data_IF_421829386596
#
_entry.id   IF_421829386596
#
_cell.length_a   1.000
_cell.length_b   1.000
_cell.length_c   1.000
_cell.angle_alpha   90.00
_cell.angle_beta   90.00
_cell.angle_gamma   90.00
#
_symmetry.space_group_name_H-M   'P 1'
#
loop_
_entity.id
_entity.type
_entity.pdbx_description
1 polymer ?
#
# COMPACT_ATOMS: atom_id res chain seq x y z
N UNK A 1 68.51 -34.87 -37.53
CA UNK A 1 67.71 -34.69 -36.41
C UNK A 1 66.47 -33.62 -37.26
N UNK A 2 65.49 -34.40 -37.46
CA UNK A 2 64.00 -33.59 -37.85
C UNK A 2 63.15 -33.09 -36.40
N UNK A 3 62.84 -32.09 -36.23
CA UNK A 3 61.84 -31.49 -35.34
C UNK A 3 60.98 -31.79 -35.28
N UNK A 4 60.15 -32.58 -34.50
CA UNK A 4 58.35 -32.97 -34.04
C UNK A 4 57.90 -32.41 -32.54
N UNK A 5 57.40 -30.69 -33.10
CA UNK A 5 56.47 -30.34 -32.16
C UNK A 5 54.99 -30.50 -32.25
N UNK A 6 54.75 -31.25 -31.11
CA UNK A 6 53.14 -31.50 -30.98
C UNK A 6 52.77 -30.05 -30.24
N UNK A 7 51.76 -29.63 -31.35
CA UNK A 7 50.40 -28.74 -30.91
C UNK A 7 49.50 -29.64 -30.10
N UNK A 8 49.48 -29.20 -29.35
CA UNK A 8 48.14 -29.67 -28.54
C UNK A 8 46.77 -28.34 -28.56
N UNK A 9 46.53 -28.77 -29.74
CA UNK A 9 44.92 -27.99 -29.91
C UNK A 9 44.02 -28.16 -28.66
N UNK A 10 44.01 -26.74 -27.49
CA UNK A 10 42.91 -26.97 -27.02
C UNK A 10 41.61 -26.58 -27.57
N UNK A 11 40.76 -28.12 -27.38
CA UNK A 11 39.31 -27.67 -28.04
C UNK A 11 38.71 -26.83 -26.67
N UNK A 12 38.66 -25.93 -26.81
CA UNK A 12 37.69 -25.13 -26.01
C UNK A 12 36.22 -25.53 -26.20
N UNK A 13 35.41 -26.57 -25.43
CA UNK A 13 34.18 -26.58 -25.99
C UNK A 13 33.12 -25.59 -24.63
N UNK A 14 32.76 -24.54 -25.33
CA UNK A 14 32.17 -23.60 -24.32
C UNK A 14 30.72 -24.69 -24.14
N UNK A 15 30.46 -25.38 -23.17
CA UNK A 15 29.11 -25.45 -23.06
C UNK A 15 28.43 -24.02 -22.35
N UNK A 16 27.05 -23.85 -22.82
CA UNK A 16 26.84 -22.76 -22.33
C UNK A 16 25.82 -23.76 -21.31
N UNK A 17 26.55 -23.39 -19.88
CA UNK A 17 25.90 -24.10 -19.04
C UNK A 17 25.02 -22.62 -18.25
N UNK A 18 23.97 -22.76 -18.57
CA UNK A 18 22.79 -21.72 -18.08
C UNK A 18 23.38 -21.93 -16.45
N UNK A 19 23.86 -21.02 -15.47
CA UNK A 19 24.84 -20.26 -14.57
C UNK A 19 23.17 -20.04 -13.59
N UNK A 20 22.21 -21.17 -13.55
CA UNK A 20 21.20 -21.25 -12.47
C UNK A 20 21.74 -20.76 -11.29
N UNK A 21 22.63 -21.40 -10.72
CA UNK A 21 23.09 -20.83 -9.25
C UNK A 21 25.19 -20.36 -9.69
N UNK A 22 25.26 -19.35 -8.94
CA UNK A 22 26.43 -19.30 -8.91
C UNK A 22 27.22 -18.84 -8.05
N UNK A 23 28.59 -19.81 -7.36
CA UNK A 23 28.87 -19.53 -5.93
C UNK A 23 29.77 -18.82 -6.35
N UNK A 24 30.20 -17.65 -5.86
CA UNK A 24 31.58 -16.87 -6.13
C UNK A 24 32.51 -17.21 -4.67
N UNK A 25 33.85 -16.84 -5.18
CA UNK A 25 34.97 -17.60 -3.98
C UNK A 25 34.85 -16.81 -2.78
N UNK A 26 34.39 -15.74 -2.89
CA UNK A 26 33.22 -15.06 -1.44
C UNK A 26 32.54 -15.75 -0.55
N UNK A 27 32.23 -16.43 -1.42
CA UNK A 27 30.83 -17.77 -0.51
C UNK A 27 29.40 -16.81 -0.96
N UNK A 28 29.48 -16.28 -1.45
CA UNK A 28 27.86 -15.80 -2.71
C UNK A 28 27.52 -16.57 -3.23
N UNK A 29 26.09 -15.92 -3.34
CA UNK A 29 24.96 -17.36 -4.67
C UNK A 29 24.47 -16.52 -5.15
N UNK A 30 24.84 -16.43 -6.71
CA UNK A 30 23.60 -15.34 -7.64
C UNK A 30 22.82 -16.36 -8.18
N UNK A 31 21.63 -16.04 -8.42
CA UNK A 31 20.87 -17.09 -9.17
C UNK A 31 20.63 -15.46 -10.52
N UNK A 32 20.51 -16.00 -11.32
CA UNK A 32 20.48 -15.36 -13.01
C UNK A 32 21.49 -13.77 -12.90
N UNK A 33 22.43 -14.03 -12.28
CA UNK A 33 23.55 -13.35 -11.87
C UNK A 33 24.80 -13.16 -11.77
N UNK A 34 25.79 -13.75 -12.25
CA UNK A 34 27.69 -14.16 -12.54
C UNK A 34 28.42 -13.29 -11.33
N UNK A 35 27.83 -12.39 -11.29
CA UNK A 35 28.81 -11.33 -10.12
C UNK A 35 27.82 -10.97 -8.85
N UNK A 36 27.72 -12.02 -7.95
CA UNK A 36 26.34 -11.77 -6.72
C UNK A 36 27.27 -11.07 -5.55
N UNK A 37 26.62 -9.46 -5.28
CA UNK A 37 26.79 -8.34 -4.23
C UNK A 37 26.46 -8.54 -3.27
N UNK A 38 25.65 -9.09 -3.15
CA UNK A 38 25.06 -10.11 -1.66
C UNK A 38 25.51 -11.58 -1.40
N UNK A 39 24.65 -11.56 -0.18
CA UNK A 39 25.09 -13.17 0.00
C UNK A 39 24.27 -14.29 -0.88
N UNK A 40 22.94 -13.57 -1.14
CA UNK A 40 22.33 -14.14 -1.66
C UNK A 40 22.10 -12.77 -2.81
N UNK A 41 21.97 -13.51 -4.28
CA UNK A 41 21.84 -12.21 -5.36
C UNK A 41 20.80 -12.69 -6.47
N UNK A 42 19.95 -11.70 -6.91
CA UNK A 42 19.12 -12.48 -7.87
C UNK A 42 19.21 -11.99 -9.18
N UNK A 43 20.05 -10.94 -9.48
CA UNK A 43 20.37 -10.10 -10.39
C UNK A 43 19.33 -9.22 -10.30
N UNK A 44 19.47 -7.90 -11.74
CA UNK A 44 18.77 -7.26 -11.55
C UNK A 44 17.58 -6.77 -12.18
N UNK A 45 17.50 -8.06 -13.03
CA UNK A 45 15.80 -7.95 -13.71
C UNK A 45 14.95 -7.45 -13.14
N UNK A 46 13.56 -7.20 -13.76
CA UNK A 46 12.48 -6.86 -12.70
C UNK A 46 11.47 -7.88 -12.66
N UNK A 47 10.73 -7.87 -11.80
CA UNK A 47 9.70 -8.18 -12.15
C UNK A 47 8.40 -8.16 -12.82
N UNK A 48 8.25 -9.22 -14.22
CA UNK A 48 7.01 -8.78 -15.53
C UNK A 48 5.89 -9.00 -14.71
N UNK A 49 4.89 -8.67 -14.32
CA UNK A 49 3.33 -9.26 -13.89
C UNK A 49 2.79 -9.48 -15.13
N UNK A 50 3.36 -10.16 -16.99
CA UNK A 50 2.89 -10.75 -17.66
C UNK A 50 3.75 -11.71 -18.21
N UNK A 51 4.79 -12.23 -17.44
CA UNK A 51 5.58 -13.43 -17.89
C UNK A 51 5.81 -14.24 -16.78
N UNK A 52 6.37 -13.33 -15.90
CA UNK A 52 6.71 -13.92 -14.53
C UNK A 52 7.07 -12.65 -13.46
N UNK A 53 6.02 -12.54 -12.18
CA UNK A 53 5.59 -11.49 -11.75
C UNK A 53 7.03 -11.40 -10.64
N UNK A 54 7.27 -12.27 -10.40
CA UNK A 54 8.65 -12.73 -8.87
C UNK A 54 9.48 -13.06 -9.33
N UNK A 55 10.35 -12.30 -8.52
CA UNK A 55 11.72 -12.97 -8.38
C UNK A 55 12.14 -14.15 -7.40
N UNK A 56 11.05 -14.13 -6.39
CA UNK A 56 10.93 -15.73 -5.60
C UNK A 56 9.72 -16.06 -5.27
N UNK A 57 9.41 -17.30 -5.76
CA UNK A 57 7.87 -17.57 -6.45
C UNK A 57 7.84 -18.13 -5.25
N UNK A 58 7.14 -18.80 -4.06
CA UNK A 58 6.49 -19.46 -3.42
C UNK A 58 5.47 -20.23 -3.67
N UNK A 59 4.46 -19.72 -4.63
CA UNK A 59 3.44 -21.03 -4.94
C UNK A 59 3.32 -20.63 -6.92
N UNK A 60 3.46 -21.49 -7.47
CA UNK A 60 2.62 -21.44 -8.95
C UNK A 60 1.72 -22.84 -8.88
N UNK A 61 0.50 -22.26 -9.69
CA UNK A 61 -0.55 -22.71 -9.96
C UNK A 61 -0.53 -23.19 -11.40
N UNK A 62 0.47 -22.82 -12.12
CA UNK A 62 0.14 -22.82 -13.86
C UNK A 62 0.47 -21.32 -14.58
N UNK A 63 -0.16 -21.37 -15.47
CA UNK A 63 0.45 -19.86 -16.24
C UNK A 63 -0.47 -18.77 -16.04
N UNK A 64 -0.26 -17.75 -15.26
CA UNK A 64 -0.59 -16.39 -14.61
C UNK A 64 -1.19 -16.63 -12.95
N UNK A 65 -0.39 -17.92 -12.70
CA UNK A 65 -1.32 -18.32 -11.30
C UNK A 65 0.22 -18.38 -10.11
N UNK A 66 0.63 -17.45 -9.88
CA UNK A 66 1.81 -17.58 -8.81
C UNK A 66 1.38 -16.52 -7.55
N UNK A 67 2.16 -16.80 -6.32
CA UNK A 67 2.48 -16.20 -5.48
C UNK A 67 3.70 -15.95 -5.24
N UNK A 68 4.58 -14.30 -4.66
CA UNK A 68 5.55 -14.29 -4.27
C UNK A 68 6.30 -12.88 -4.11
N UNK A 69 7.49 -12.78 -4.22
CA UNK A 69 7.90 -11.52 -3.97
C UNK A 69 8.90 -11.22 -5.39
N UNK A 70 8.85 -9.88 -5.47
CA UNK A 70 9.23 -9.59 -6.78
C UNK A 70 9.92 -7.80 -6.16
N UNK A 71 10.68 -7.41 -8.05
CA UNK A 71 11.19 -6.11 -7.76
C UNK A 71 9.75 -5.34 -9.12
N UNK A 72 9.85 -4.13 -8.99
CA UNK A 72 9.79 -3.46 -10.18
C UNK A 72 10.56 -2.09 -9.89
N UNK A 73 10.55 -1.19 -10.89
CA UNK A 73 11.54 -0.10 -11.12
C UNK A 73 10.99 0.87 -9.93
N UNK A 74 11.97 1.04 -8.55
CA UNK A 74 11.96 1.63 -7.29
C UNK A 74 11.16 1.20 -6.11
N UNK A 75 10.77 -0.11 -6.17
CA UNK A 75 9.38 -0.40 -5.63
C UNK A 75 9.52 -2.36 -5.15
N UNK A 76 9.36 -2.89 -3.86
CA UNK A 76 9.81 -4.15 -3.82
C UNK A 76 8.20 -4.37 -3.62
N UNK A 77 7.88 -5.74 -4.52
CA UNK A 77 6.67 -5.68 -4.84
C UNK A 77 6.28 -7.37 -4.35
N UNK A 78 5.48 -7.26 -3.38
CA UNK A 78 3.99 -8.68 -3.24
C UNK A 78 3.22 -8.98 -3.55
N UNK A 79 3.36 -9.86 -4.57
CA UNK A 79 2.31 -10.66 -5.60
C UNK A 79 1.64 -11.72 -5.09
N UNK A 80 0.16 -10.97 -5.52
CA UNK A 80 -0.66 -12.38 -5.16
C UNK A 80 -1.07 -12.61 -6.55
N UNK A 81 -1.67 -13.33 -6.96
CA UNK A 81 -3.02 -13.82 -8.05
C UNK A 81 -4.31 -13.18 -7.74
N UNK A 82 -4.54 -13.46 -6.36
CA UNK A 82 -5.85 -13.11 -6.29
C UNK A 82 -5.87 -11.91 -5.16
N UNK A 83 -6.24 -12.34 -3.59
CA UNK A 83 -6.20 -10.92 -2.29
C UNK A 83 -4.64 -11.82 -1.81
N UNK A 84 -4.43 -10.29 -1.15
CA UNK A 84 -3.51 -10.18 0.03
C UNK A 84 -3.79 -10.14 1.20
N UNK A 85 -3.46 -10.99 2.06
CA UNK A 85 -4.23 -11.56 3.08
C UNK A 85 -3.41 -11.25 4.35
N UNK A 86 -3.57 -10.37 5.42
CA UNK A 86 -2.75 -10.88 6.97
C UNK A 86 -3.61 -11.20 8.15
N UNK A 87 -2.71 -12.24 8.22
CA UNK A 87 -3.56 -13.07 9.57
C UNK A 87 -2.50 -13.02 10.49
N UNK A 88 -3.15 -13.18 11.73
CA UNK A 88 -2.68 -13.15 13.46
C UNK A 88 -3.06 -13.96 14.23
N UNK A 89 -2.81 -14.50 15.44
CA UNK A 89 -3.32 -15.23 16.27
C UNK A 89 -3.13 -17.10 15.63
N UNK A 90 -1.99 -17.14 15.35
CA UNK A 90 -2.17 -18.90 15.15
C UNK A 90 -1.46 -19.24 16.03
N UNK A 91 -2.42 -19.81 16.88
CA UNK A 91 -1.71 -20.40 18.54
C UNK A 91 -2.87 -21.96 18.30
N UNK A 92 -1.83 -22.69 17.33
CA UNK A 92 -3.06 -24.38 17.50
C UNK A 92 -4.38 -24.34 16.47
N UNK A 93 -4.85 -22.83 16.06
CA UNK A 93 -5.89 -22.61 15.37
C UNK A 93 -5.68 -21.63 14.13
N UNK A 94 -7.02 -21.99 13.57
CA UNK A 94 -6.41 -21.03 12.32
C UNK A 94 -6.46 -19.65 12.71
N UNK A 95 -5.44 -19.43 11.95
CA UNK A 95 -5.06 -17.16 12.12
C UNK A 95 -6.33 -17.12 11.93
N UNK A 96 -6.87 -15.80 12.50
CA UNK A 96 -7.68 -14.72 12.06
C UNK A 96 -7.38 -13.52 10.65
N UNK A 97 -7.52 -13.43 9.62
CA UNK A 97 -7.83 -12.39 9.11
C UNK A 97 -8.06 -11.21 9.73
N UNK A 98 -7.44 -10.40 9.60
CA UNK A 98 -7.28 -9.11 10.20
C UNK A 98 -7.43 -7.77 9.26
N UNK A 99 -7.01 -8.05 7.97
CA UNK A 99 -6.35 -7.03 6.99
C UNK A 99 -6.75 -7.91 5.47
N UNK A 100 -7.41 -7.45 4.50
CA UNK A 100 -7.16 -7.62 3.10
C UNK A 100 -6.93 -6.47 2.41
N UNK A 101 -6.25 -6.80 1.33
CA UNK A 101 -6.57 -6.47 -0.36
C UNK A 101 -7.44 -7.32 -0.91
N UNK A 102 -8.58 -6.90 -1.51
CA UNK A 102 -9.15 -7.97 -2.81
C UNK A 102 -8.51 -7.83 -4.33
N UNK A 103 -9.09 -8.61 -4.86
CA UNK A 103 -8.56 -8.42 -6.13
C UNK A 103 -9.16 -7.34 -7.43
N UNK A 104 -10.27 -6.41 -6.01
CA UNK A 104 -10.84 -5.13 -7.02
C UNK A 104 -9.54 -3.88 -6.59
N UNK A 105 -8.28 -4.35 -5.69
CA UNK A 105 -7.88 -3.21 -4.74
C UNK A 105 -8.52 -2.30 -3.69
N UNK A 106 -9.88 -2.97 -3.22
CA UNK A 106 -10.18 -2.66 -1.87
C UNK A 106 -9.84 -2.85 -0.55
N UNK A 107 -9.15 -2.24 0.40
CA UNK A 107 -8.57 -2.34 1.60
C UNK A 107 -9.83 -2.77 2.86
N UNK A 108 -9.79 -4.29 3.07
CA UNK A 108 -10.79 -4.50 4.57
C UNK A 108 -9.89 -4.36 5.58
N UNK A 109 -10.25 -3.49 6.76
CA UNK A 109 -9.47 -4.24 8.07
C UNK A 109 -10.79 -4.12 9.12
N UNK A 110 -10.69 -5.58 9.45
CA UNK A 110 -11.66 -6.56 10.45
C UNK A 110 -12.79 -6.89 9.48
N UNK A 111 -12.84 -6.68 7.90
CA UNK A 111 -13.27 -7.44 7.42
C UNK A 111 -13.27 -8.13 6.39
N UNK A 112 -13.29 -9.17 5.38
CA UNK A 112 -12.76 -10.15 4.12
C UNK A 112 -13.45 -9.95 2.93
N UNK A 113 -14.30 -8.85 3.45
CA UNK A 113 -15.19 -8.64 2.10
C UNK A 113 -15.65 -7.04 2.19
N UNK A 114 -15.05 -6.40 1.87
CA UNK A 114 -14.70 -4.52 1.71
C UNK A 114 -16.09 -4.47 0.21
N UNK A 115 -17.17 -3.45 1.22
CA UNK A 115 -18.12 -2.54 0.14
C UNK A 115 -17.76 -1.64 -0.25
N UNK A 116 -16.70 -1.21 0.00
CA UNK A 116 -15.89 -0.14 -0.55
C UNK A 116 -14.54 0.02 -0.62
N UNK A 117 -13.93 1.27 -1.13
CA UNK A 117 -12.02 1.01 -1.47
C UNK A 117 -11.87 0.94 -0.20
N UNK A 118 -12.05 1.40 0.77
CA UNK A 118 -11.60 1.07 2.48
C UNK A 118 -12.91 0.97 3.09
N UNK A 119 -12.95 -0.36 3.72
CA UNK A 119 -13.98 -0.63 4.87
C UNK A 119 -13.53 -1.13 6.12
N UNK A 120 -13.63 -0.57 7.16
CA UNK A 120 -13.45 -0.87 8.44
C UNK A 120 -14.59 -1.23 9.27
N UNK A 121 -14.14 -2.84 9.54
CA UNK A 121 -15.29 -2.89 11.08
C UNK A 121 -14.74 -2.65 12.60
N UNK A 122 -15.24 -1.78 12.52
CA UNK A 122 -14.53 -0.93 13.75
C UNK A 122 -14.28 0.33 13.82
N UNK A 123 -13.87 0.87 15.10
CA UNK A 123 -13.52 2.26 15.28
C UNK A 123 -12.06 2.76 14.53
N UNK A 124 -12.45 4.20 13.81
CA UNK A 124 -11.48 4.62 13.18
C UNK A 124 -10.81 5.70 14.23
N UNK A 125 -9.83 5.37 14.79
CA UNK A 125 -8.90 6.43 15.67
C UNK A 125 -7.94 7.36 15.08
N UNK A 126 -8.39 8.72 14.83
CA UNK A 126 -7.53 9.63 14.15
C UNK A 126 -6.65 10.26 14.93
N UNK A 127 -5.32 10.68 15.15
CA UNK A 127 -4.67 11.28 16.20
C UNK A 127 -3.67 11.92 15.36
N UNK A 128 -3.32 13.55 16.42
CA UNK A 128 -2.44 14.19 15.57
C UNK A 128 -1.52 15.03 16.87
N UNK A 129 -0.21 15.13 16.97
CA UNK A 129 0.26 15.96 18.09
C UNK A 129 0.07 17.46 17.96
N UNK A 130 -0.79 18.20 17.36
CA UNK A 130 -0.92 19.36 16.72
C UNK A 130 -2.55 19.96 17.46
N UNK A 131 -2.73 21.18 17.70
CA UNK A 131 -3.78 21.76 18.35
C UNK A 131 -5.09 21.41 17.81
N UNK A 132 -4.99 21.09 16.03
CA UNK A 132 -5.95 20.71 15.42
C UNK A 132 -6.43 19.03 15.91
N UNK A 133 -5.77 18.44 16.33
CA UNK A 133 -6.20 17.12 16.54
C UNK A 133 -6.07 16.28 14.68
N UNK A 134 -6.49 14.71 15.48
CA UNK A 134 -6.90 14.01 14.12
C UNK A 134 -7.88 14.51 13.18
N UNK A 135 -8.00 14.23 11.96
CA UNK A 135 -9.12 14.92 11.16
C UNK A 135 -9.63 13.74 10.47
N UNK A 136 -10.80 14.15 9.98
CA UNK A 136 -11.64 12.95 8.73
C UNK A 136 -11.86 14.11 7.39
N UNK A 137 -11.48 14.14 6.46
CA UNK A 137 -11.32 15.11 5.19
C UNK A 137 -12.23 14.27 4.44
N UNK A 138 -12.57 14.92 3.44
CA UNK A 138 -13.70 14.78 2.42
C UNK A 138 -12.73 15.91 1.33
N UNK A 139 -12.46 15.30 0.24
CA UNK A 139 -11.85 16.15 -0.88
C UNK A 139 -12.38 15.91 -2.37
N UNK A 140 -12.47 17.18 -3.03
CA UNK A 140 -12.85 16.99 -4.10
C UNK A 140 -11.67 18.03 -5.38
N UNK A 141 -10.61 17.35 -5.98
CA UNK A 141 -10.27 18.20 -6.96
C UNK A 141 -10.49 19.22 -8.13
N UNK A 142 -11.23 18.94 -8.31
CA UNK A 142 -12.55 19.78 -9.46
C UNK A 142 -12.95 20.48 -9.03
N UNK A 143 -12.94 20.97 -7.54
CA UNK A 143 -13.42 22.45 -7.36
C UNK A 143 -12.34 23.82 -7.09
N UNK A 144 -12.48 24.55 -8.21
CA UNK A 144 -11.13 25.19 -8.38
C UNK A 144 -11.50 27.10 -7.52
N UNK A 145 -10.92 27.77 -7.51
CA UNK A 145 -10.83 29.51 -7.23
C UNK A 145 -11.36 28.78 -5.60
N UNK A 146 -12.25 30.20 -5.21
CA UNK A 146 -12.83 30.51 -4.00
C UNK A 146 -14.14 28.89 -3.16
N UNK A 147 -14.09 28.13 -4.28
CA UNK A 147 -14.71 27.00 -3.98
C UNK A 147 -13.93 25.97 -3.06
N UNK A 148 -15.04 25.50 -1.69
CA UNK A 148 -14.35 24.63 -0.50
C UNK A 148 -14.24 23.21 -1.32
N UNK A 149 -12.85 23.07 -1.83
CA UNK A 149 -12.47 21.78 -2.38
C UNK A 149 -12.22 20.75 -1.57
N UNK A 150 -12.01 20.84 0.14
CA UNK A 150 -11.83 20.10 1.11
C UNK A 150 -12.67 20.52 2.32
N UNK A 151 -13.45 19.89 2.97
CA UNK A 151 -13.78 19.77 3.79
C UNK A 151 -13.57 19.05 5.01
N UNK A 152 -13.85 19.25 6.50
CA UNK A 152 -12.39 18.24 7.34
C UNK A 152 -13.55 18.59 8.58
N UNK A 153 -13.50 17.57 9.61
CA UNK A 153 -14.00 17.38 10.81
C UNK A 153 -12.74 17.37 11.87
N UNK A 154 -12.58 17.97 12.86
CA UNK A 154 -11.70 18.29 13.84
C UNK A 154 -12.13 17.82 15.22
N UNK A 155 -11.43 17.67 16.19
CA UNK A 155 -11.51 17.87 17.62
C UNK A 155 -9.94 18.77 18.53
N UNK A 156 -10.30 20.11 18.33
CA UNK A 156 -9.64 20.89 18.29
C UNK A 156 -9.52 21.16 19.81
N UNK A 157 -7.85 21.50 20.18
CA UNK A 157 -7.84 22.09 21.21
C UNK A 157 -6.85 23.20 21.06
N UNK A 158 -5.89 23.69 22.20
CA UNK A 158 -5.13 24.94 22.01
C UNK A 158 -5.78 26.66 21.51
N UNK A 159 -4.95 26.96 20.99
CA UNK A 159 -5.91 28.56 20.19
C UNK A 159 -6.83 28.54 19.59
N UNK A 160 -7.56 26.87 19.24
CA UNK A 160 -9.03 27.14 18.51
C UNK A 160 -10.21 26.74 19.96
N UNK A 161 -9.55 26.54 21.37
CA UNK A 161 -10.32 25.77 21.74
C UNK A 161 -11.03 24.38 22.07
N UNK A 162 -11.28 23.84 23.33
CA UNK A 162 -11.50 23.08 23.37
C UNK A 162 -13.03 22.27 22.49
N UNK A 163 -13.10 22.04 21.25
CA UNK A 163 -13.94 22.02 20.31
C UNK A 163 -14.40 21.19 18.92
N UNK A 164 -15.50 20.80 18.74
CA UNK A 164 -15.86 20.00 17.74
C UNK A 164 -15.62 21.16 16.29
N UNK A 165 -14.88 20.92 15.39
CA UNK A 165 -14.89 22.14 14.22
C UNK A 165 -15.21 21.50 12.88
N UNK A 166 -15.65 22.02 11.86
CA UNK A 166 -16.13 21.47 10.76
C UNK A 166 -15.51 22.86 10.07
N UNK A 167 -14.65 22.48 9.35
CA UNK A 167 -13.91 23.89 8.36
C UNK A 167 -13.47 22.74 7.03
N UNK A 168 -13.87 23.94 6.09
CA UNK A 168 -13.69 24.00 4.29
C UNK A 168 -12.39 24.54 3.95
N UNK A 169 -11.62 24.71 3.24
CA UNK A 169 -10.73 25.12 2.66
C UNK A 169 -11.08 25.02 1.00
N UNK A 170 -10.56 26.37 0.14
CA UNK A 170 -10.59 26.95 -0.96
C UNK A 170 -8.82 26.80 -0.86
N UNK A 171 -8.82 27.03 -2.47
CA UNK A 171 -7.54 27.15 -3.33
C UNK A 171 -6.68 28.54 -2.89
N UNK A 172 -7.99 29.45 -3.01
CA UNK A 172 -7.29 30.50 -2.86
C UNK A 172 -7.45 31.74 -1.20
N UNK A 173 -8.14 30.68 -0.49
CA UNK A 173 -8.51 30.98 0.66
C UNK A 173 -7.87 29.57 1.45
N UNK A 174 -6.96 30.29 2.78
CA UNK A 174 -6.33 29.41 4.10
C UNK A 174 -7.57 29.19 4.57
N UNK A 175 -8.39 27.69 4.65
CA UNK A 175 -9.06 27.39 5.78
C UNK A 175 -9.91 27.84 6.81
N UNK A 176 -11.65 27.92 6.53
CA UNK A 176 -11.97 28.45 7.06
C UNK A 176 -13.22 27.57 8.20
N UNK A 177 -13.53 27.72 9.31
CA UNK A 177 -14.95 27.32 10.23
C UNK A 177 -15.49 27.49 9.54
N UNK A 178 -16.42 26.76 9.19
CA UNK A 178 -18.09 26.71 9.01
C UNK A 178 -18.40 28.11 9.85
N UNK A 179 -19.22 29.05 9.43
CA UNK A 179 -19.86 30.30 9.95
C UNK A 179 -18.55 31.60 9.98
N UNK A 180 -17.26 31.44 9.70
CA UNK A 180 -16.54 32.68 9.09
C UNK A 180 -16.81 33.02 8.02
N UNK A 181 -17.90 34.89 8.40
CA UNK A 181 -17.79 35.72 6.97
C UNK A 181 -19.40 35.50 6.02
N UNK A 182 -20.04 34.34 6.17
CA UNK A 182 -20.87 33.95 4.72
C UNK A 182 -22.21 33.26 5.93
N UNK A 183 -23.22 34.45 5.48
CA UNK A 183 -24.44 34.15 6.24
C UNK A 183 -25.56 32.49 5.45
N UNK A 184 -25.01 32.66 4.49
CA UNK A 184 -25.80 31.48 3.47
C UNK A 184 -25.11 29.51 3.64
N UNK A 185 -24.02 29.59 4.74
CA UNK A 185 -24.20 28.32 4.88
C UNK A 185 -24.61 27.41 6.21
N UNK A 186 -26.00 27.03 6.03
CA UNK A 186 -26.51 26.29 6.88
C UNK A 186 -26.20 25.19 7.37
N UNK A 187 -25.44 25.08 8.56
CA UNK A 187 -26.01 23.90 9.09
C UNK A 187 -27.25 23.56 9.92
N UNK A 188 -28.18 22.81 9.33
CA UNK A 188 -29.46 22.13 9.38
C UNK A 188 -29.36 21.23 10.33
N UNK A 189 -28.70 21.39 11.52
CA UNK A 189 -29.50 20.53 13.07
C UNK A 189 -30.46 20.36 13.25
N UNK A 190 -31.53 19.33 12.60
CA UNK A 190 -32.76 19.27 12.51
C UNK A 190 -33.10 19.27 14.31
N UNK A 191 -34.21 20.17 14.99
CA UNK A 191 -34.71 20.02 15.94
C UNK A 191 -35.70 18.94 16.09
N UNK A 192 -35.49 18.40 17.35
CA UNK A 192 -36.49 17.30 17.78
C UNK A 192 -37.80 18.31 18.57
N UNK A 193 -38.68 19.00 17.73
CA UNK A 193 -39.73 19.17 18.32
C UNK A 193 -40.68 18.04 18.80
N UNK A 194 -40.18 18.15 20.45
CA UNK A 194 -41.01 17.15 21.25
C UNK A 194 -42.20 18.54 22.08
N UNK A 195 -42.88 18.93 20.78
CA UNK A 195 -44.34 19.49 21.69
C UNK A 195 -44.82 18.47 22.68
N UNK A 196 -44.84 18.30 23.77
CA UNK A 196 -45.77 17.68 24.38
C UNK A 196 -46.41 18.89 25.21
N UNK A 197 -47.72 19.49 25.43
CA UNK A 197 -48.22 20.37 25.95
C UNK A 197 -48.13 19.90 27.43
N UNK A 198 -47.78 21.42 28.47
CA UNK A 198 -48.38 21.27 29.80
C UNK A 198 -49.80 21.34 29.63
N UNK A 199 -50.88 20.51 30.12
CA UNK A 199 -52.19 21.21 30.83
C UNK A 199 -51.95 20.60 31.59
N UNK A 200 -52.55 21.88 32.50
CA UNK A 200 -52.63 21.78 34.01
C UNK A 200 -53.54 20.73 34.91
#
# INVERSE_FOLDING_TARGET
>A
MKSKFLLFSLLAFSYGVNAQITTAENGNVGIGTTNPTAKLDLGSNYSDPSSYPNKITLWSGGPNNYFGFGISSGDLDYFSQFNHRFYTGYNGSAGTEKMVINVKGDVGIGTTSPSAKLDVQGDIYTNSSSNEGGSISFYNPLKTGSNAYRWSIYNMTGGYGNSLQFWSYSQTDGGHAFCKGNPRKRVEFGRDEQSATSKN
#
